data_IF_273287614184
#
_entry.id   IF_273287614184
#
_cell.length_a   1.000
_cell.length_b   1.000
_cell.length_c   1.000
_cell.angle_alpha   90.00
_cell.angle_beta   90.00
_cell.angle_gamma   90.00
#
_symmetry.space_group_name_H-M   'P 1'
#
loop_
_entity.id
_entity.type
_entity.pdbx_description
1 polymer ?
#
# COMPACT_ATOMS: atom_id res chain seq x y z
N UNK A 1 36.33 2.78 57.97
CA UNK A 1 36.08 2.43 57.73
C UNK A 1 34.61 2.28 57.42
N UNK A 2 33.91 3.61 57.16
CA UNK A 2 32.38 3.41 57.02
C UNK A 2 32.57 4.31 55.79
N UNK A 3 33.05 5.20 55.16
CA UNK A 3 33.41 6.08 53.95
C UNK A 3 33.28 4.77 52.60
N UNK A 4 34.06 3.93 52.90
CA UNK A 4 34.26 2.89 52.04
C UNK A 4 32.67 1.92 51.83
N UNK A 5 32.05 1.99 52.86
CA UNK A 5 30.51 1.43 53.04
C UNK A 5 29.30 2.13 51.93
N UNK A 6 29.80 3.50 52.40
CA UNK A 6 28.76 4.46 52.15
C UNK A 6 28.94 4.62 50.31
N UNK A 7 29.79 4.51 49.23
CA UNK A 7 30.62 4.21 48.44
C UNK A 7 29.95 3.16 47.59
N UNK A 8 30.06 2.17 48.43
CA UNK A 8 29.33 0.74 48.09
C UNK A 8 27.88 1.22 48.02
N UNK A 9 26.97 0.96 48.80
CA UNK A 9 25.67 1.31 48.85
C UNK A 9 25.37 2.77 47.82
N UNK A 10 26.03 3.62 47.19
CA UNK A 10 25.94 4.39 45.84
C UNK A 10 26.22 4.16 44.85
N UNK A 11 27.31 2.67 44.84
CA UNK A 11 27.27 2.35 43.73
C UNK A 11 26.08 1.01 43.16
N UNK A 12 25.63 0.60 44.35
CA UNK A 12 24.70 -0.62 44.18
C UNK A 12 23.67 0.18 44.24
N UNK A 13 22.69 1.04 44.22
CA UNK A 13 21.67 1.79 43.95
C UNK A 13 21.76 2.67 42.70
N UNK A 14 22.74 3.01 42.42
CA UNK A 14 22.84 3.56 41.16
C UNK A 14 23.12 2.25 39.78
N UNK A 15 23.60 1.36 40.36
CA UNK A 15 23.52 0.19 39.57
C UNK A 15 21.97 -0.61 39.30
N UNK A 16 21.08 -0.82 40.29
CA UNK A 16 19.99 -1.03 40.47
C UNK A 16 19.06 0.13 39.69
N UNK A 17 19.41 1.15 39.77
CA UNK A 17 18.78 2.35 39.03
C UNK A 17 18.49 2.21 37.44
N UNK A 18 19.90 2.18 36.78
CA UNK A 18 20.22 1.66 36.11
C UNK A 18 20.14 0.62 34.70
N UNK A 19 19.42 -0.94 35.94
CA UNK A 19 18.92 -1.92 35.53
C UNK A 19 17.32 -1.24 35.64
N UNK A 20 16.83 -0.57 36.39
CA UNK A 20 15.22 0.02 35.96
C UNK A 20 15.34 0.66 34.55
N UNK A 21 15.96 1.64 34.50
CA UNK A 21 15.84 2.42 33.33
C UNK A 21 16.08 1.72 32.15
N UNK A 22 17.38 0.73 31.85
CA UNK A 22 17.03 -0.04 31.15
C UNK A 22 15.95 -1.46 30.70
N UNK A 23 15.53 -1.67 31.80
CA UNK A 23 14.66 -2.62 31.40
C UNK A 23 13.16 -1.80 30.89
N UNK A 24 13.21 -0.68 31.58
CA UNK A 24 11.99 -0.01 31.02
C UNK A 24 12.07 0.69 29.84
N UNK A 25 13.47 0.71 29.12
CA UNK A 25 13.62 1.42 27.68
C UNK A 25 13.26 -0.08 26.96
N UNK A 26 13.73 -0.97 27.36
CA UNK A 26 13.39 -2.34 26.75
C UNK A 26 12.12 -2.48 26.20
N UNK A 27 11.23 -3.02 27.55
CA UNK A 27 10.05 -2.76 27.14
C UNK A 27 9.14 -1.90 26.26
N UNK A 28 9.89 -0.65 26.59
CA UNK A 28 8.58 0.09 25.86
C UNK A 28 9.00 0.14 24.33
N UNK A 29 10.38 0.11 23.89
CA UNK A 29 10.87 -0.14 22.31
C UNK A 29 10.06 -1.77 22.14
N UNK A 30 10.11 -2.47 22.53
CA UNK A 30 9.56 -3.78 22.01
C UNK A 30 7.88 -3.19 22.33
N UNK A 31 7.68 -2.69 22.68
CA UNK A 31 5.69 -2.74 23.06
C UNK A 31 5.26 -1.93 21.52
N UNK A 32 6.50 -0.39 21.26
CA UNK A 32 6.08 0.10 20.17
C UNK A 32 6.36 -0.89 18.78
N UNK A 33 7.29 -1.55 18.87
CA UNK A 33 7.56 -2.55 17.95
C UNK A 33 6.42 -3.46 17.60
N UNK A 34 5.49 -4.03 18.61
CA UNK A 34 4.62 -4.74 18.47
C UNK A 34 3.25 -3.78 18.17
N UNK A 35 3.30 -3.12 18.40
CA UNK A 35 1.62 -2.01 18.49
C UNK A 35 2.21 -1.65 16.84
N UNK A 36 2.95 -0.70 16.43
CA UNK A 36 3.33 -0.43 15.37
C UNK A 36 3.47 -1.63 14.44
N UNK A 37 3.51 -2.97 14.50
CA UNK A 37 3.41 -3.83 13.37
C UNK A 37 2.06 -4.68 13.76
N UNK A 38 1.46 -4.17 14.55
CA UNK A 38 -0.57 -4.21 14.34
C UNK A 38 -0.94 -2.96 12.99
N UNK A 39 -0.52 -1.98 13.63
CA UNK A 39 -0.98 -0.97 12.76
C UNK A 39 -0.86 -1.11 11.66
N UNK A 40 0.43 -1.03 11.18
CA UNK A 40 0.82 -1.43 9.89
C UNK A 40 0.20 -3.01 9.26
N UNK A 41 -0.56 -3.78 9.65
CA UNK A 41 -1.01 -4.99 9.40
C UNK A 41 -2.16 -4.32 9.20
N UNK A 42 -3.16 -3.59 10.25
CA UNK A 42 -4.51 -3.10 9.91
C UNK A 42 -4.13 -2.35 8.76
N UNK A 43 -3.29 -1.46 8.68
CA UNK A 43 -3.32 -0.61 7.27
C UNK A 43 -3.29 -0.67 5.75
N UNK A 44 -2.37 -1.92 5.87
CA UNK A 44 -2.25 -2.97 4.71
C UNK A 44 -3.47 -3.40 4.63
N UNK A 45 -4.11 -4.17 5.67
CA UNK A 45 -5.43 -4.93 5.12
C UNK A 45 -6.37 -3.82 4.52
N UNK A 46 -6.73 -2.31 5.09
CA UNK A 46 -7.56 -1.27 4.38
C UNK A 46 -6.83 -1.05 3.03
N UNK A 47 -5.91 -1.01 2.82
CA UNK A 47 -5.01 -0.13 1.48
C UNK A 47 -5.78 -1.58 0.46
N UNK A 48 -5.12 -2.55 0.79
CA UNK A 48 -5.85 -4.18 -0.11
C UNK A 48 -7.01 -4.04 -0.60
N UNK A 49 -7.86 -3.87 0.48
CA UNK A 49 -9.74 -3.68 0.62
C UNK A 49 -9.62 -2.63 -0.89
N UNK A 50 -9.62 -1.44 -0.36
CA UNK A 50 -9.42 0.19 -0.88
C UNK A 50 -8.93 -0.30 -2.63
N UNK A 51 -8.04 -0.70 -2.59
CA UNK A 51 -7.51 -0.94 -4.22
C UNK A 51 -8.46 -2.09 -4.84
N UNK A 52 -8.71 -3.78 -4.08
CA UNK A 52 -10.10 -4.33 -4.35
C UNK A 52 -11.00 -3.58 -5.08
N UNK A 53 -11.49 -2.87 -4.19
CA UNK A 53 -12.76 -2.08 -4.47
C UNK A 53 -13.24 -1.53 -5.74
N UNK A 54 -11.69 -0.52 -5.71
CA UNK A 54 -11.48 0.22 -7.09
C UNK A 54 -11.35 -0.58 -8.38
N UNK A 55 -10.43 -1.64 -8.49
CA UNK A 55 -10.10 -2.72 -9.73
C UNK A 55 -11.90 -3.03 -9.61
N UNK A 56 -12.31 -3.88 -8.60
CA UNK A 56 -13.79 -4.35 -8.74
C UNK A 56 -14.81 -3.08 -9.50
N UNK A 57 -14.64 -2.18 -9.11
CA UNK A 57 -15.09 -0.79 -10.06
C UNK A 57 -14.55 -0.67 -11.18
N UNK A 58 -13.31 -0.77 -11.58
CA UNK A 58 -12.68 -0.71 -13.56
C UNK A 58 -13.42 -2.18 -13.91
N UNK A 59 -13.39 -3.17 -13.22
CA UNK A 59 -13.66 -4.02 -14.12
C UNK A 59 -15.30 -4.00 -14.79
N UNK A 60 -16.13 -3.54 -13.52
CA UNK A 60 -17.45 -3.11 -14.02
C UNK A 60 -17.82 -1.81 -14.83
N UNK A 61 -16.60 -0.69 -14.96
CA UNK A 61 -16.32 0.58 -16.09
C UNK A 61 -15.82 -0.26 -17.68
N UNK A 62 -15.30 -1.13 -17.43
CA UNK A 62 -14.89 -2.15 -18.51
C UNK A 62 -15.99 -2.54 -19.03
N UNK A 63 -16.50 -3.21 -18.46
CA UNK A 63 -18.25 -4.31 -18.93
C UNK A 63 -19.02 -2.85 -19.46
N UNK A 64 -19.31 -2.10 -19.13
CA UNK A 64 -20.28 -1.05 -19.31
C UNK A 64 -19.57 -0.52 -20.56
N UNK A 65 -18.15 -0.24 -20.47
CA UNK A 65 -17.78 0.49 -21.58
C UNK A 65 -17.87 -0.05 -23.13
N UNK A 66 -17.53 -1.46 -22.78
CA UNK A 66 -17.51 -2.34 -24.09
C UNK A 66 -18.91 -2.33 -24.45
N UNK A 67 -20.14 -2.34 -23.87
CA UNK A 67 -21.26 -2.78 -23.89
C UNK A 67 -21.88 -1.48 -24.60
N UNK A 68 -22.00 -0.12 -23.95
CA UNK A 68 -22.48 0.92 -24.85
C UNK A 68 -21.20 1.59 -25.64
N UNK A 69 -19.98 1.34 -25.60
CA UNK A 69 -19.28 2.07 -26.81
C UNK A 69 -19.03 3.26 -26.46
N UNK A 70 -19.33 3.69 -24.81
CA UNK A 70 -19.55 4.93 -24.15
C UNK A 70 -17.32 4.78 -23.19
N UNK A 71 -16.41 5.77 -24.28
CA UNK A 71 -15.15 5.49 -24.00
C UNK A 71 -15.14 6.52 -22.93
N UNK A 72 -14.93 6.17 -21.85
CA UNK A 72 -14.35 7.65 -20.94
C UNK A 72 -12.93 7.24 -20.26
N UNK A 73 -12.21 8.20 -19.91
CA UNK A 73 -10.68 8.06 -19.34
C UNK A 73 -11.13 7.54 -17.54
N UNK A 74 -10.06 6.08 -17.31
CA UNK A 74 -10.10 5.68 -15.86
C UNK A 74 -9.27 6.68 -14.82
N UNK A 75 -9.99 6.90 -13.65
CA UNK A 75 -9.57 7.36 -12.54
C UNK A 75 -8.36 6.89 -11.72
N UNK A 76 -7.54 7.14 -11.95
CA UNK A 76 -6.25 6.09 -11.21
C UNK A 76 -5.68 6.92 -9.82
N UNK A 77 -6.95 7.82 -9.20
CA UNK A 77 -6.62 7.98 -7.96
C UNK A 77 -6.16 7.43 -6.94
N UNK A 78 -6.97 6.54 -6.75
CA UNK A 78 -6.58 5.61 -5.54
C UNK A 78 -5.02 4.85 -5.30
N UNK A 79 -5.02 4.55 -6.40
CA UNK A 79 -3.18 3.93 -6.68
C UNK A 79 -2.43 5.37 -6.98
N UNK A 80 -2.52 6.41 -6.80
CA UNK A 80 -1.96 7.51 -7.24
C UNK A 80 -1.96 7.90 -5.45
N UNK A 81 -3.13 8.05 -5.09
CA UNK A 81 -2.98 8.47 -3.40
C UNK A 81 -1.61 7.42 -2.85
N UNK A 82 -2.32 5.90 -2.76
CA UNK A 82 -1.27 5.12 -2.31
C UNK A 82 0.64 5.58 -2.37
N UNK A 83 0.48 5.49 -4.05
CA UNK A 83 1.85 6.20 -3.74
C UNK A 83 2.39 7.28 -3.44
N UNK A 84 1.64 8.40 -3.83
CA UNK A 84 1.99 9.48 -3.03
C UNK A 84 1.75 9.25 -1.09
N UNK A 85 1.04 8.80 -0.46
CA UNK A 85 0.81 8.75 1.44
C UNK A 85 2.42 7.99 1.16
N UNK A 86 2.93 6.99 0.25
CA UNK A 86 4.60 5.87 0.80
C UNK A 86 4.09 4.81 1.59
N UNK A 87 2.17 4.22 1.19
CA UNK A 87 1.90 3.55 1.75
C UNK A 87 2.09 2.53 0.91
N UNK A 88 2.44 2.46 -0.77
CA UNK A 88 3.13 1.22 -1.16
C UNK A 88 4.16 0.39 -0.41
N UNK A 89 5.03 0.90 0.78
CA UNK A 89 5.56 0.50 0.73
C UNK A 89 5.22 -0.84 2.48
N UNK A 90 3.98 -0.70 2.59
CA UNK A 90 3.42 -1.83 3.13
C UNK A 90 2.69 -2.85 2.55
N UNK A 91 3.06 -3.07 1.31
CA UNK A 91 2.79 -4.05 0.12
C UNK A 91 3.90 -4.97 0.04
N UNK A 92 3.35 -6.39 -0.20
CA UNK A 92 4.60 -6.98 -1.08
C UNK A 92 5.05 -6.28 -2.41
N UNK A 93 6.45 -6.63 -3.27
CA UNK A 93 6.74 -5.76 -4.42
C UNK A 93 5.88 -6.52 -5.54
N UNK A 94 5.67 -7.84 -5.28
CA UNK A 94 5.01 -8.43 -6.67
C UNK A 94 3.81 -8.25 -6.48
N UNK A 95 2.91 -7.73 -5.76
CA UNK A 95 1.55 -6.87 -5.58
C UNK A 95 1.63 -5.65 -6.31
N UNK A 96 2.82 -4.74 -5.79
CA UNK A 96 2.99 -3.16 -6.10
C UNK A 96 3.49 -3.35 -7.69
N UNK A 97 4.37 -4.09 -8.27
CA UNK A 97 4.65 -4.47 -9.46
C UNK A 97 3.34 -4.88 -10.67
N UNK A 98 2.75 -5.66 -9.93
CA UNK A 98 1.49 -6.10 -10.95
C UNK A 98 -0.10 -4.73 -10.76
N UNK A 99 -0.15 -4.05 -9.84
CA UNK A 99 -0.95 -2.84 -9.56
C UNK A 99 -0.14 -1.74 -10.33
N UNK A 100 1.20 -1.51 -10.56
CA UNK A 100 1.76 -0.88 -11.25
C UNK A 100 1.78 -0.98 -13.23
N UNK A 101 1.75 -2.39 -13.44
CA UNK A 101 1.42 -2.45 -14.80
C UNK A 101 0.05 -2.29 -14.41
N UNK A 102 -1.16 -2.31 -13.90
CA UNK A 102 -2.44 -2.81 -14.45
C UNK A 102 -2.98 -0.95 -14.50
N UNK A 103 -2.03 -0.31 -13.70
CA UNK A 103 -2.28 1.44 -13.72
C UNK A 103 -1.89 1.82 -14.67
N UNK A 104 -0.67 1.33 -15.21
CA UNK A 104 0.03 2.35 -16.68
C UNK A 104 -0.76 1.88 -17.63
N UNK A 105 -1.13 1.00 -17.74
CA UNK A 105 -2.51 0.51 -18.92
C UNK A 105 -3.55 1.28 -19.43
N UNK A 106 -4.01 1.47 -17.92
CA UNK A 106 -5.29 2.54 -17.59
C UNK A 106 -4.96 3.78 -17.87
N UNK A 107 -3.52 4.59 -18.00
CA UNK A 107 -3.22 5.88 -17.80
C UNK A 107 -2.53 5.75 -19.07
N UNK A 108 -1.78 4.91 -20.71
CA UNK A 108 -1.52 4.32 -21.49
C UNK A 108 -3.27 4.71 -22.54
N UNK A 109 -4.22 3.74 -21.83
CA UNK A 109 -5.37 3.79 -22.05
C UNK A 109 -6.24 5.89 -22.57
N UNK A 110 -5.71 6.16 -21.20
CA UNK A 110 -6.64 7.83 -21.22
C UNK A 110 -5.27 8.69 -21.79
N UNK A 111 -4.16 8.54 -22.63
CA UNK A 111 -3.45 9.35 -23.66
C UNK A 111 -4.03 8.78 -24.81
N UNK A 112 -4.23 7.53 -25.46
CA UNK A 112 -4.40 7.23 -26.62
C UNK A 112 -6.29 7.99 -26.78
N UNK A 113 -6.97 7.93 -25.77
CA UNK A 113 -8.31 8.37 -25.67
C UNK A 113 -8.31 10.33 -26.18
N UNK A 114 -7.54 10.62 -25.42
CA UNK A 114 -6.87 12.01 -25.65
C UNK A 114 -6.39 12.77 -26.71
N UNK A 115 -5.19 11.66 -27.21
CA UNK A 115 -4.49 12.14 -28.99
C UNK A 115 -5.24 11.92 -30.00
N UNK A 116 -6.05 11.42 -30.03
CA UNK A 116 -7.41 10.87 -31.20
C UNK A 116 -8.77 12.17 -31.03
N UNK A 117 -8.68 12.98 -31.79
CA UNK A 117 -10.07 13.29 -32.35
C UNK A 117 -11.54 12.35 -32.41
N UNK A 118 -11.26 11.43 -33.09
CA UNK A 118 -12.14 10.62 -33.30
C UNK A 118 -10.96 9.22 -33.23
N UNK A 119 -11.53 8.66 -31.61
CA UNK A 119 -10.98 7.25 -31.24
C UNK A 119 -11.10 6.49 -31.80
N UNK A 120 -9.68 5.68 -32.54
CA UNK A 120 -9.87 4.17 -33.58
C UNK A 120 -10.24 3.25 -32.39
N UNK A 121 -11.80 2.56 -32.69
CA UNK A 121 -12.36 2.16 -31.54
C UNK A 121 -12.14 0.72 -31.44
N UNK A 122 -11.01 0.20 -32.10
CA UNK A 122 -10.83 -1.18 -31.75
C UNK A 122 -9.50 -0.94 -31.51
N UNK A 123 -8.65 0.31 -31.39
CA UNK A 123 -7.36 0.28 -30.22
C UNK A 123 -8.11 0.66 -29.10
N UNK A 124 -9.14 1.24 -28.55
CA UNK A 124 -9.79 1.48 -27.48
C UNK A 124 -9.89 -0.52 -26.94
N UNK A 125 -10.67 -0.85 -27.82
CA UNK A 125 -11.03 -2.46 -27.38
C UNK A 125 -10.37 -3.20 -27.00
N UNK A 126 -9.27 -3.40 -27.85
CA UNK A 126 -8.24 -3.96 -27.81
C UNK A 126 -7.48 -3.61 -26.30
N UNK A 127 -7.38 -2.16 -25.97
CA UNK A 127 -6.82 -1.85 -24.90
C UNK A 127 -7.76 -2.21 -23.62
N UNK A 128 -9.14 -1.96 -23.59
CA UNK A 128 -9.54 -2.42 -22.64
C UNK A 128 -9.61 -3.80 -22.30
N UNK A 129 -9.54 -4.52 -23.57
CA UNK A 129 -8.74 -5.65 -23.30
C UNK A 129 -8.26 -6.89 -22.36
N UNK A 130 -6.77 -5.98 -22.28
CA UNK A 130 -5.14 -5.87 -22.14
C UNK A 130 -5.49 -5.82 -20.33
N UNK A 131 -6.07 -4.86 -20.49
CA UNK A 131 -7.02 -3.73 -19.06
C UNK A 131 -7.73 -4.63 -18.09
N UNK A 132 -8.11 -5.80 -18.71
CA UNK A 132 -9.34 -6.52 -18.34
C UNK A 132 -8.52 -7.45 -17.37
N UNK A 133 -7.81 -7.90 -18.31
CA UNK A 133 -6.68 -9.20 -17.89
C UNK A 133 -5.71 -8.96 -17.27
N UNK A 134 -5.54 -7.80 -16.92
CA UNK A 134 -4.42 -7.47 -15.91
C UNK A 134 -5.17 -7.28 -14.74
N UNK A 135 -6.60 -6.55 -15.13
CA UNK A 135 -7.34 -6.37 -13.69
C UNK A 135 -8.04 -7.77 -13.02
N UNK A 136 -8.09 -8.56 -13.99
CA UNK A 136 -8.34 -9.98 -13.46
C UNK A 136 -7.02 -10.55 -12.36
N UNK A 137 -5.66 -10.19 -13.20
CA UNK A 137 -5.02 -11.03 -12.40
C UNK A 137 -4.30 -10.16 -11.16
N UNK A 138 -4.34 -8.92 -11.28
CA UNK A 138 -4.34 -8.10 -9.94
C UNK A 138 -5.82 -8.68 -8.83
N UNK A 139 -6.55 -8.50 -9.39
CA UNK A 139 -7.33 -9.36 -8.44
C UNK A 139 -7.35 -10.75 -7.85
N UNK A 140 -7.16 -11.67 -8.76
CA UNK A 140 -6.59 -12.72 -8.18
C UNK A 140 -5.50 -12.69 -7.07
N UNK A 141 -4.59 -12.18 -6.88
CA UNK A 141 -3.51 -11.57 -6.40
C UNK A 141 -3.76 -11.75 -5.08
N UNK A 142 -5.23 -10.66 -5.14
CA UNK A 142 -5.30 -9.54 -3.87
C UNK A 142 -6.48 -10.61 -2.88
N UNK A 143 -6.63 -11.68 -4.06
CA UNK A 143 -7.52 -12.81 -3.06
C UNK A 143 -6.84 -13.32 -1.73
#
# INVERSE_FOLDING_TARGET
MSKMADWNYVIIESTILAIIIYSAMFVDHWNSRRVQKIEDNSLRKKILMLIKEDLTRKMRFINESTKYKDYKPFFTDVWDSVIISGKQTLLKFEIIQNLEHTYSWMKYYNTELKQHGTPNEQILVELLGEIRKTTESSLDILK
#
